data_IF_269123555559
#
_entry.id   IF_269123555559
#
_cell.length_a   1.000
_cell.length_b   1.000
_cell.length_c   1.000
_cell.angle_alpha   90.00
_cell.angle_beta   90.00
_cell.angle_gamma   90.00
#
_symmetry.space_group_name_H-M   'P 1'
#
loop_
_entity.id
_entity.type
_entity.pdbx_description
1 polymer ?
#
# COMPACT_ATOMS: atom_id res chain seq x y z
N UNK A 1 11.54 -11.06 -42.53
CA UNK A 1 10.41 -11.69 -41.97
C UNK A 1 10.57 -11.47 -40.68
N UNK A 2 9.72 -10.93 -39.65
CA UNK A 2 9.51 -10.74 -38.19
C UNK A 2 9.82 -12.11 -37.95
N UNK A 3 10.95 -12.01 -36.75
CA UNK A 3 10.98 -13.26 -36.27
C UNK A 3 10.29 -13.56 -34.67
N UNK A 4 9.59 -15.37 -35.18
CA UNK A 4 8.77 -15.74 -34.14
C UNK A 4 9.01 -15.26 -32.68
N UNK A 5 8.53 -14.46 -31.79
CA UNK A 5 8.53 -14.29 -30.86
C UNK A 5 8.68 -15.67 -29.98
N UNK A 6 8.53 -16.69 -30.07
CA UNK A 6 8.46 -18.12 -29.37
C UNK A 6 10.33 -18.62 -30.05
N UNK A 7 10.53 -18.17 -30.58
CA UNK A 7 12.19 -18.66 -31.31
C UNK A 7 13.08 -18.37 -29.58
N UNK A 8 13.63 -19.01 -29.35
CA UNK A 8 14.54 -19.80 -28.15
C UNK A 8 15.77 -19.02 -28.44
N UNK A 9 15.95 -17.80 -27.80
CA UNK A 9 17.56 -17.23 -28.09
C UNK A 9 17.66 -16.28 -26.40
N UNK A 10 18.87 -16.15 -26.30
CA UNK A 10 19.35 -15.70 -25.05
C UNK A 10 19.50 -14.41 -25.47
N UNK A 11 18.65 -14.20 -24.22
CA UNK A 11 18.00 -12.23 -24.15
C UNK A 11 18.34 -11.71 -22.85
N UNK A 12 18.32 -10.08 -23.03
CA UNK A 12 18.92 -9.08 -21.60
C UNK A 12 17.54 -8.07 -21.15
N UNK A 13 16.82 -8.58 -22.17
CA UNK A 13 15.56 -7.24 -22.55
C UNK A 13 14.06 -7.95 -21.71
N UNK A 14 14.18 -8.95 -22.16
CA UNK A 14 12.45 -9.44 -21.99
C UNK A 14 12.42 -10.93 -21.85
N UNK A 15 11.75 -11.68 -21.94
CA UNK A 15 11.30 -13.16 -21.66
C UNK A 15 9.92 -13.56 -21.76
N UNK A 16 9.64 -14.35 -22.56
CA UNK A 16 7.71 -14.82 -21.98
C UNK A 16 7.66 -16.40 -21.90
N UNK A 17 6.95 -16.60 -21.04
CA UNK A 17 6.63 -18.07 -20.31
C UNK A 17 5.64 -18.27 -21.13
N UNK A 18 4.96 -19.23 -21.55
CA UNK A 18 3.98 -19.80 -22.08
C UNK A 18 3.60 -21.24 -21.25
N UNK A 19 2.49 -21.59 -20.50
CA UNK A 19 2.32 -22.74 -20.11
C UNK A 19 1.00 -23.57 -21.42
N UNK A 20 0.94 -24.30 -22.19
CA UNK A 20 0.24 -25.33 -22.99
C UNK A 20 -0.15 -26.29 -22.75
N UNK A 21 -1.55 -26.83 -23.04
CA UNK A 21 -2.24 -28.07 -22.91
C UNK A 21 -1.77 -29.02 -23.80
N UNK A 22 -1.90 -30.28 -23.94
CA UNK A 22 -1.38 -31.32 -24.52
C UNK A 22 -2.14 -31.15 -26.18
N UNK A 23 -3.18 -30.04 -26.68
CA UNK A 23 -3.66 -29.90 -27.46
C UNK A 23 -3.14 -28.38 -28.28
N UNK A 24 -1.89 -28.30 -27.54
CA UNK A 24 -1.35 -27.10 -28.18
C UNK A 24 -2.13 -25.38 -27.74
N UNK A 25 -3.00 -25.65 -27.08
CA UNK A 25 -3.80 -24.39 -26.38
C UNK A 25 -3.24 -23.83 -25.38
N UNK A 26 -2.68 -22.43 -25.61
CA UNK A 26 -1.96 -21.54 -24.43
C UNK A 26 -3.07 -21.54 -23.81
N UNK A 27 -2.51 -21.62 -22.50
CA UNK A 27 -3.99 -20.94 -21.40
C UNK A 27 -3.25 -19.91 -20.37
N UNK A 28 -1.70 -19.49 -20.18
CA UNK A 28 -0.78 -19.53 -19.10
C UNK A 28 0.36 -18.40 -19.82
N UNK A 29 0.24 -17.38 -19.72
CA UNK A 29 1.23 -16.68 -20.13
C UNK A 29 1.96 -15.42 -18.92
N UNK A 30 3.52 -15.84 -18.62
CA UNK A 30 3.93 -14.70 -17.96
C UNK A 30 5.24 -13.88 -18.50
N UNK A 31 5.18 -12.66 -18.45
CA UNK A 31 6.49 -12.17 -19.25
C UNK A 31 7.12 -11.34 -18.33
N UNK A 32 8.10 -11.28 -18.55
CA UNK A 32 9.51 -10.65 -18.23
C UNK A 32 10.04 -9.77 -18.66
N UNK A 33 9.87 -8.16 -18.40
CA UNK A 33 11.04 -6.98 -18.96
C UNK A 33 11.01 -6.46 -18.03
N UNK A 34 12.09 -5.53 -18.15
CA UNK A 34 13.06 -4.29 -17.87
C UNK A 34 11.78 -3.36 -16.75
N UNK A 35 11.12 -2.99 -17.36
CA UNK A 35 10.22 -2.51 -17.00
C UNK A 35 8.20 -2.85 -17.44
N UNK A 36 7.33 -1.86 -17.17
CA UNK A 36 5.98 -2.61 -17.44
C UNK A 36 5.70 -1.95 -18.73
N UNK A 37 6.14 -0.62 -19.76
CA UNK A 37 5.97 -0.17 -20.51
C UNK A 37 6.07 -1.59 -21.72
N UNK A 38 7.67 -2.40 -21.80
CA UNK A 38 8.33 -3.35 -22.26
C UNK A 38 7.11 -4.60 -21.69
N UNK A 39 6.94 -5.09 -20.84
CA UNK A 39 6.29 -6.46 -20.58
C UNK A 39 4.93 -5.99 -21.11
N UNK A 40 4.03 -5.00 -21.01
CA UNK A 40 3.16 -4.53 -21.79
C UNK A 40 3.28 -5.02 -23.66
N UNK A 41 4.15 -4.43 -23.70
CA UNK A 41 4.20 -4.01 -25.17
C UNK A 41 4.86 -5.77 -26.09
N UNK A 42 5.59 -6.48 -25.39
CA UNK A 42 5.81 -7.80 -25.45
C UNK A 42 4.36 -9.09 -25.30
N UNK A 43 3.76 -8.68 -24.49
CA UNK A 43 2.19 -9.76 -24.27
C UNK A 43 1.01 -9.36 -25.21
N UNK A 44 1.51 -7.77 -25.86
CA UNK A 44 0.42 -7.20 -26.92
C UNK A 44 0.94 -8.34 -28.14
N UNK A 45 2.03 -7.87 -28.35
CA UNK A 45 2.86 -8.73 -30.01
C UNK A 45 2.66 -9.77 -29.36
N UNK A 46 2.79 -10.78 -28.28
CA UNK A 46 2.62 -11.93 -28.53
C UNK A 46 1.42 -12.92 -28.85
N UNK A 47 -0.20 -11.91 -28.46
CA UNK A 47 -1.25 -12.02 -28.39
C UNK A 47 -1.00 -12.29 -30.39
N UNK A 48 -0.71 -10.88 -30.46
CA UNK A 48 -1.02 -10.59 -32.25
C UNK A 48 0.02 -11.69 -32.67
N UNK A 49 0.67 -11.77 -32.82
CA UNK A 49 1.71 -13.06 -33.37
C UNK A 49 0.95 -14.60 -33.24
N UNK A 50 0.35 -14.90 -32.36
CA UNK A 50 -0.31 -16.28 -32.10
C UNK A 50 -2.13 -16.18 -32.32
N UNK A 51 -2.34 -15.32 -32.78
CA UNK A 51 -4.07 -14.80 -33.02
C UNK A 51 -4.95 -15.29 -32.26
N UNK A 52 -4.40 -14.82 -30.79
CA UNK A 52 -5.17 -15.18 -29.32
C UNK A 52 -5.62 -13.63 -29.20
N UNK A 53 -6.66 -13.98 -29.03
CA UNK A 53 -7.61 -12.04 -28.73
C UNK A 53 -7.29 -11.88 -26.99
N UNK A 54 -6.86 -10.98 -26.99
CA UNK A 54 -6.15 -10.22 -25.65
C UNK A 54 -7.03 -10.53 -24.47
N UNK A 55 -8.85 -9.91 -24.78
CA UNK A 55 -9.65 -10.84 -24.39
C UNK A 55 -10.19 -12.22 -23.24
N UNK A 56 -9.38 -12.72 -23.89
CA UNK A 56 -9.31 -14.61 -23.62
C UNK A 56 -8.80 -15.10 -22.23
N UNK A 57 -7.71 -13.96 -22.18
CA UNK A 57 -6.89 -13.98 -20.74
C UNK A 57 -7.56 -13.22 -19.82
N UNK A 58 -7.09 -13.00 -18.50
CA UNK A 58 -7.27 -12.28 -17.60
C UNK A 58 -5.62 -12.27 -16.79
N UNK A 59 -5.30 -10.69 -16.48
CA UNK A 59 -3.76 -10.48 -15.76
C UNK A 59 -4.21 -11.07 -14.51
N UNK A 60 -3.57 -12.05 -14.07
CA UNK A 60 -4.02 -12.32 -12.37
C UNK A 60 -2.53 -12.03 -11.58
N UNK A 61 -1.58 -11.98 -12.33
CA UNK A 61 0.05 -11.08 -11.47
C UNK A 61 0.69 -10.24 -12.27
N UNK A 62 1.24 -8.97 -11.73
CA UNK A 62 1.65 -8.39 -12.25
C UNK A 62 2.82 -6.81 -11.05
N UNK A 63 3.77 -6.90 -11.41
CA UNK A 63 4.32 -5.90 -10.40
C UNK A 63 6.05 -6.30 -10.80
N UNK A 64 7.01 -5.41 -9.75
CA UNK A 64 8.05 -5.87 -9.65
C UNK A 64 8.55 -6.81 -9.19
N UNK A 65 9.33 -8.44 -9.15
CA UNK A 65 10.20 -9.36 -9.09
C UNK A 65 11.55 -8.83 -8.63
N UNK A 66 12.11 -9.33 -7.04
CA UNK A 66 13.13 -9.10 -7.23
C UNK A 66 14.27 -10.41 -7.89
N UNK A 67 15.20 -9.97 -8.10
CA UNK A 67 15.82 -10.78 -8.96
C UNK A 67 17.69 -10.98 -8.42
N UNK A 68 17.71 -10.09 -7.55
CA UNK A 68 19.51 -9.58 -7.24
C UNK A 68 20.05 -11.27 -6.82
N UNK A 69 19.44 -12.33 -6.46
CA UNK A 69 19.90 -13.15 -5.92
C UNK A 69 19.55 -14.22 -7.48
N UNK A 70 19.62 -13.97 -8.42
CA UNK A 70 19.25 -15.01 -9.85
C UNK A 70 19.94 -14.52 -10.73
N UNK A 71 20.92 -15.34 -11.12
CA UNK A 71 21.76 -14.41 -12.62
C UNK A 71 20.72 -14.82 -13.98
N UNK A 72 19.92 -15.58 -14.05
CA UNK A 72 19.14 -16.21 -15.10
C UNK A 72 17.98 -16.88 -14.80
N UNK A 73 17.12 -16.19 -15.78
CA UNK A 73 15.13 -16.95 -15.31
C UNK A 73 14.94 -17.89 -16.73
N UNK A 74 14.67 -18.60 -17.13
CA UNK A 74 14.61 -19.87 -17.75
C UNK A 74 13.33 -20.82 -17.48
N UNK A 75 13.08 -21.92 -18.13
CA UNK A 75 12.57 -22.93 -17.67
C UNK A 75 12.77 -24.11 -16.88
N UNK A 76 14.38 -23.84 -16.73
CA UNK A 76 15.03 -24.59 -16.06
C UNK A 76 15.49 -23.93 -14.36
N UNK A 77 15.43 -22.88 -14.62
CA UNK A 77 15.73 -21.86 -13.27
C UNK A 77 13.57 -21.66 -12.52
N UNK A 78 12.74 -21.90 -13.27
CA UNK A 78 11.64 -21.48 -12.80
C UNK A 78 11.18 -23.05 -12.59
N UNK A 79 11.69 -23.80 -11.99
CA UNK A 79 11.00 -25.29 -11.60
C UNK A 79 9.92 -25.24 -10.87
N UNK A 80 9.85 -24.30 -9.83
CA UNK A 80 8.41 -24.18 -9.03
C UNK A 80 7.37 -23.78 -9.57
N UNK A 81 7.18 -23.20 -10.87
CA UNK A 81 6.56 -22.56 -11.62
C UNK A 81 6.01 -23.73 -12.65
N UNK A 82 6.86 -24.41 -13.34
CA UNK A 82 7.16 -25.89 -14.00
C UNK A 82 6.45 -26.45 -13.81
N UNK A 83 6.58 -26.90 -12.36
CA UNK A 83 5.83 -27.72 -11.45
C UNK A 83 4.15 -27.57 -11.00
N UNK A 84 4.23 -26.64 -10.64
CA UNK A 84 2.67 -25.35 -10.65
C UNK A 84 1.52 -25.90 -11.76
N UNK A 85 2.79 -25.33 -12.98
CA UNK A 85 1.82 -25.57 -14.34
C UNK A 85 1.32 -27.21 -14.43
N UNK A 86 2.69 -27.88 -14.53
CA UNK A 86 2.08 -29.41 -14.41
C UNK A 86 1.38 -30.39 -13.81
N UNK A 87 0.92 -29.98 -12.59
CA UNK A 87 0.02 -30.45 -12.01
C UNK A 87 -1.64 -29.49 -12.46
N UNK A 88 -1.47 -28.35 -12.99
CA UNK A 88 -2.61 -27.96 -13.94
C UNK A 88 -2.74 -28.53 -15.30
N UNK A 89 -1.85 -30.14 -16.00
CA UNK A 89 -1.92 -29.96 -16.76
C UNK A 89 -1.33 -29.25 -18.09
N UNK A 90 -0.88 -28.10 -17.68
CA UNK A 90 0.09 -27.40 -18.60
C UNK A 90 1.64 -27.67 -18.38
N UNK A 91 2.06 -27.71 -20.03
CA UNK A 91 3.54 -27.73 -20.32
C UNK A 91 4.22 -26.03 -19.79
N UNK A 92 5.14 -25.98 -19.37
CA UNK A 92 5.92 -24.38 -19.71
C UNK A 92 6.88 -24.33 -20.64
N UNK A 93 6.53 -23.51 -21.40
CA UNK A 93 7.87 -23.01 -22.45
C UNK A 93 8.03 -21.69 -22.60
N UNK A 94 9.24 -21.64 -22.93
CA UNK A 94 9.79 -19.96 -23.18
C UNK A 94 9.98 -20.23 -24.07
N UNK A 95 10.54 -19.04 -24.52
CA UNK A 95 11.16 -18.18 -25.87
C UNK A 95 12.71 -17.90 -25.48
N UNK A 96 13.32 -18.33 -24.59
CA UNK A 96 14.78 -18.21 -24.12
C UNK A 96 15.39 -18.47 -22.64
N UNK A 97 16.24 -17.77 -22.62
CA UNK A 97 16.87 -17.59 -21.27
C UNK A 97 17.25 -16.06 -20.97
N UNK A 98 16.44 -15.50 -19.93
CA UNK A 98 16.76 -14.36 -19.77
C UNK A 98 17.80 -14.40 -18.61
N UNK A 99 19.10 -13.30 -18.97
CA UNK A 99 20.22 -12.63 -18.37
C UNK A 99 19.41 -11.74 -17.13
N UNK A 100 19.56 -11.51 -16.20
CA UNK A 100 19.35 -10.53 -14.98
C UNK A 100 20.97 -10.17 -14.40
N UNK A 101 22.03 -10.46 -14.79
CA UNK A 101 23.41 -10.16 -14.07
C UNK A 101 23.02 -8.46 -14.05
N UNK A 102 23.22 -7.88 -13.06
CA UNK A 102 23.52 -6.51 -12.57
C UNK A 102 22.08 -6.03 -12.75
N UNK A 103 21.18 -6.48 -12.54
CA UNK A 103 19.96 -6.04 -12.09
C UNK A 103 19.06 -6.56 -10.82
N UNK A 104 18.71 -5.49 -9.96
CA UNK A 104 18.08 -5.75 -8.84
C UNK A 104 16.44 -6.35 -8.88
N UNK A 105 16.28 -5.85 -9.55
CA UNK A 105 14.78 -6.30 -9.43
C UNK A 105 14.23 -6.14 -11.28
N UNK A 106 13.46 -6.99 -11.74
CA UNK A 106 12.80 -6.83 -12.80
C UNK A 106 11.09 -7.28 -13.03
N UNK A 107 10.71 -6.26 -14.32
CA UNK A 107 9.02 -6.62 -14.02
C UNK A 107 8.42 -7.71 -14.61
N UNK A 108 7.54 -8.01 -14.16
CA UNK A 108 6.33 -9.27 -14.05
C UNK A 108 5.06 -9.03 -14.65
N UNK A 109 4.85 -9.35 -15.92
CA UNK A 109 2.83 -9.65 -15.68
C UNK A 109 2.74 -11.01 -16.21
N UNK A 110 1.59 -11.74 -15.62
CA UNK A 110 1.15 -13.31 -15.80
C UNK A 110 -0.17 -13.47 -16.00
N UNK A 111 -0.57 -13.68 -16.90
CA UNK A 111 -1.85 -13.64 -17.66
C UNK A 111 -2.67 -15.26 -17.92
N UNK A 112 -3.80 -15.41 -17.26
CA UNK A 112 -3.97 -17.29 -17.99
C UNK A 112 -5.47 -16.68 -18.50
N UNK A 113 -5.76 -17.77 -19.57
CA UNK A 113 -6.95 -17.84 -20.22
C UNK A 113 -8.15 -18.02 -19.20
N UNK A 114 -9.33 -17.28 -19.57
CA UNK A 114 -10.72 -17.43 -18.94
C UNK A 114 -11.45 -18.88 -18.74
N UNK A 115 -10.59 -19.90 -19.69
CA UNK A 115 -11.43 -21.27 -19.19
C UNK A 115 -10.54 -21.99 -18.20
N UNK A 116 -9.19 -22.04 -18.20
CA UNK A 116 -7.94 -21.68 -16.80
C UNK A 116 -8.53 -21.08 -15.70
N UNK A 117 -9.13 -19.85 -15.63
CA UNK A 117 -9.31 -19.24 -14.93
C UNK A 117 -10.33 -19.84 -13.77
N UNK A 118 -11.67 -20.06 -14.71
CA UNK A 118 -12.84 -20.27 -14.48
C UNK A 118 -12.69 -21.73 -13.75
N UNK A 119 -11.61 -22.43 -14.36
CA UNK A 119 -11.47 -24.39 -13.71
C UNK A 119 -10.52 -24.49 -12.65
N UNK A 120 -9.62 -23.05 -12.29
CA UNK A 120 -8.53 -22.82 -10.86
C UNK A 120 -10.28 -22.38 -9.88
N UNK A 121 -10.92 -21.71 -10.28
CA UNK A 121 -11.98 -21.05 -9.65
C UNK A 121 -12.54 -22.45 -8.99
N UNK A 122 -13.06 -23.35 -10.01
CA UNK A 122 -14.24 -24.70 -9.74
C UNK A 122 -12.82 -25.75 -9.14
N UNK A 123 -11.85 -25.74 -9.31
CA UNK A 123 -11.30 -26.79 -8.72
C UNK A 123 -10.71 -26.71 -7.20
N UNK A 124 -10.32 -25.66 -6.38
CA UNK A 124 -10.53 -25.56 -5.06
C UNK A 124 -11.49 -25.91 -4.25
N UNK A 125 -11.48 -27.19 -3.89
CA UNK A 125 -12.18 -27.52 -2.85
C UNK A 125 -12.43 -26.15 -1.99
N UNK A 126 -13.74 -25.44 -0.79
CA UNK A 126 -13.91 -24.31 -0.22
C UNK A 126 -13.03 -24.71 1.22
N UNK A 127 -12.77 -26.10 1.52
CA UNK A 127 -12.50 -26.73 3.20
C UNK A 127 -11.22 -26.42 3.39
N UNK A 128 -10.06 -26.29 2.30
CA UNK A 128 -9.05 -26.14 2.62
C UNK A 128 -8.52 -24.40 2.44
N UNK A 129 -9.19 -23.65 1.27
CA UNK A 129 -8.87 -22.18 1.62
C UNK A 129 -9.70 -21.79 2.45
N UNK A 130 -10.71 -21.77 3.07
CA UNK A 130 -11.25 -21.38 4.57
C UNK A 130 -10.26 -21.17 5.85
N UNK A 131 -9.61 -22.27 6.20
CA UNK A 131 -8.65 -22.51 6.91
C UNK A 131 -7.01 -21.88 6.34
N UNK A 132 -6.59 -21.52 5.01
CA UNK A 132 -5.98 -20.34 4.79
C UNK A 132 -6.01 -19.21 4.26
N UNK A 133 -6.77 -19.12 4.50
CA UNK A 133 -7.58 -17.52 4.31
C UNK A 133 -8.64 -16.97 5.10
N UNK A 134 -8.03 -17.42 6.66
CA UNK A 134 -9.32 -16.64 7.62
C UNK A 134 -9.23 -15.45 7.77
N UNK A 135 -10.22 -14.79 7.42
CA UNK A 135 -10.30 -13.53 7.60
C UNK A 135 -10.14 -12.97 9.40
N UNK A 136 -9.44 -12.10 9.40
CA UNK A 136 -9.11 -11.19 10.70
C UNK A 136 -9.92 -9.79 10.48
N UNK A 137 -10.79 -9.34 11.40
CA UNK A 137 -11.39 -8.09 11.10
C UNK A 137 -10.77 -7.44 11.66
N UNK A 138 -10.22 -5.67 11.07
CA UNK A 138 -9.34 -5.37 11.89
C UNK A 138 -9.53 -4.31 13.01
N UNK A 139 -8.43 -4.60 13.57
CA UNK A 139 -8.44 -4.45 15.42
C UNK A 139 -7.57 -3.37 15.66
N UNK A 140 -7.45 -2.79 16.73
CA UNK A 140 -6.53 -1.76 17.10
C UNK A 140 -6.13 -2.68 18.28
N UNK A 141 -4.57 -2.75 18.02
CA UNK A 141 -3.76 -3.39 19.29
C UNK A 141 -2.23 -2.06 19.85
N UNK A 142 -2.91 -1.92 20.75
CA UNK A 142 -1.65 0.20 20.78
C UNK A 142 -0.59 -0.39 22.00
N UNK A 143 -0.54 -1.80 22.03
CA UNK A 143 1.06 -2.34 22.34
C UNK A 143 1.97 -1.94 21.95
N UNK A 144 1.61 -2.21 20.14
CA UNK A 144 2.44 -2.25 19.22
C UNK A 144 2.81 -1.25 18.60
N UNK A 145 2.42 0.12 19.61
CA UNK A 145 2.92 1.55 18.79
C UNK A 145 4.09 1.24 19.72
N UNK A 146 5.29 2.07 18.71
CA UNK A 146 6.72 1.68 19.33
C UNK A 146 6.39 3.51 20.30
N UNK A 147 7.13 2.89 21.69
CA UNK A 147 7.91 3.82 22.37
C UNK A 147 8.35 4.98 22.02
N UNK A 148 7.88 5.99 22.54
CA UNK A 148 8.49 7.28 22.37
C UNK A 148 7.79 8.07 21.35
N UNK A 149 6.85 7.21 20.14
CA UNK A 149 6.10 7.82 19.06
C UNK A 149 4.79 8.54 18.98
N UNK A 150 4.44 8.79 20.76
CA UNK A 150 2.68 9.19 20.98
C UNK A 150 3.26 9.52 22.25
N UNK A 151 2.79 10.20 23.15
CA UNK A 151 2.42 10.37 24.48
C UNK A 151 1.39 9.42 24.77
N UNK A 152 1.90 8.92 26.16
CA UNK A 152 1.01 8.42 27.08
C UNK A 152 -0.54 8.55 27.08
N UNK A 153 -0.57 10.19 27.49
CA UNK A 153 -1.94 10.38 27.83
C UNK A 153 -2.63 10.53 26.07
N UNK A 154 -1.98 10.22 25.28
CA UNK A 154 -2.87 10.25 24.26
C UNK A 154 -3.17 9.07 23.27
N UNK A 155 -2.44 7.97 23.52
CA UNK A 155 -2.14 6.27 23.26
C UNK A 155 -3.86 5.71 23.32
N UNK A 156 -4.40 5.98 24.19
CA UNK A 156 -5.85 5.69 24.12
C UNK A 156 -7.64 6.21 23.58
N UNK A 157 -6.28 7.31 23.11
CA UNK A 157 -7.65 8.08 22.07
C UNK A 157 -7.74 7.27 20.96
N UNK A 158 -6.78 6.13 20.64
CA UNK A 158 -6.84 5.90 19.57
C UNK A 158 -7.53 4.55 19.13
N UNK A 159 -7.68 4.08 20.36
CA UNK A 159 -9.27 2.74 20.49
C UNK A 159 -10.13 3.14 20.06
N UNK A 160 -10.72 4.67 19.63
CA UNK A 160 -11.83 5.20 18.97
C UNK A 160 -11.92 4.55 17.38
N UNK A 161 -10.39 4.07 16.80
CA UNK A 161 -10.45 3.33 15.45
C UNK A 161 -11.18 2.38 15.35
N UNK A 162 -11.44 1.38 16.49
CA UNK A 162 -12.33 0.56 16.55
C UNK A 162 -13.39 0.40 16.39
N UNK A 163 -14.37 1.56 16.17
CA UNK A 163 -15.21 1.86 15.79
C UNK A 163 -15.47 1.93 14.02
N UNK A 164 -14.50 1.95 13.49
CA UNK A 164 -14.63 1.41 11.94
C UNK A 164 -15.26 2.62 11.37
N UNK A 165 -15.65 3.98 12.29
CA UNK A 165 -16.24 5.02 11.27
C UNK A 165 -15.06 6.26 11.12
N UNK A 166 -16.39 6.79 10.10
CA UNK A 166 -15.61 7.83 9.51
C UNK A 166 -14.78 8.91 10.44
N UNK A 167 -13.78 9.09 10.57
CA UNK A 167 -13.33 10.09 11.57
C UNK A 167 -12.18 11.34 11.11
N UNK A 168 -12.74 12.60 12.14
CA UNK A 168 -12.00 13.68 11.95
C UNK A 168 -10.52 13.63 13.19
N UNK A 169 -9.45 13.51 12.53
CA UNK A 169 -8.38 13.75 13.55
C UNK A 169 -7.66 15.30 13.50
N UNK A 170 -8.00 15.77 14.58
CA UNK A 170 -7.07 17.49 14.48
C UNK A 170 -6.04 17.31 15.42
N UNK A 171 -4.89 16.67 14.64
CA UNK A 171 -3.31 16.84 15.02
C UNK A 171 -2.66 18.19 15.30
N UNK A 172 -2.65 18.77 16.37
CA UNK A 172 -1.85 19.47 16.81
C UNK A 172 -0.77 19.28 17.14
N UNK A 173 -0.44 18.32 17.94
CA UNK A 173 0.79 17.47 18.88
C UNK A 173 1.47 17.11 17.05
N UNK A 174 1.72 17.41 16.30
CA UNK A 174 1.67 16.68 14.92
C UNK A 174 2.71 15.32 15.28
N UNK A 175 1.71 14.25 15.54
CA UNK A 175 2.19 13.50 15.66
C UNK A 175 1.80 12.41 14.19
N UNK A 176 3.00 11.42 14.15
CA UNK A 176 3.24 10.99 12.78
C UNK A 176 1.70 9.67 12.96
N UNK A 177 0.89 10.42 12.28
CA UNK A 177 -0.09 9.26 12.42
C UNK A 177 -0.39 8.29 11.19
N UNK A 178 0.64 8.46 10.16
CA UNK A 178 0.50 7.34 9.63
C UNK A 178 2.03 6.26 10.45
N UNK A 179 2.02 6.19 10.80
CA UNK A 179 3.39 5.35 11.38
C UNK A 179 2.54 4.44 12.53
N UNK A 180 2.10 5.45 13.03
CA UNK A 180 1.19 4.96 14.17
C UNK A 180 0.20 4.02 13.78
N UNK A 181 -0.38 4.18 12.75
CA UNK A 181 -1.87 3.60 12.01
C UNK A 181 -0.91 2.16 11.83
N UNK A 182 -0.16 2.19 10.69
CA UNK A 182 0.35 1.24 10.41
C UNK A 182 0.69 -0.04 11.66
N UNK A 183 1.49 0.48 12.57
CA UNK A 183 2.03 -0.19 13.99
C UNK A 183 0.58 -0.66 13.88
N UNK A 184 0.03 -0.15 14.43
CA UNK A 184 -1.37 -0.23 15.50
C UNK A 184 -2.69 -0.74 14.81
N UNK A 185 -3.43 -0.53 13.83
CA UNK A 185 -4.26 -1.79 12.99
C UNK A 185 -3.46 -2.86 12.45
N UNK A 186 -4.06 -4.05 13.12
CA UNK A 186 -3.85 -5.21 13.17
C UNK A 186 -5.02 -6.02 12.02
N UNK A 187 -5.21 -7.37 11.85
CA UNK A 187 -6.29 -7.89 11.72
C UNK A 187 -5.36 -8.27 9.56
N UNK A 188 -6.57 -9.16 8.89
CA UNK A 188 -5.81 -9.48 7.61
C UNK A 188 -7.53 -9.40 7.08
N UNK A 189 -7.50 -8.94 5.78
CA UNK A 189 -8.90 -9.03 4.91
C UNK A 189 -9.01 -9.66 3.53
N UNK A 190 -10.15 -9.87 3.42
CA UNK A 190 -9.64 -10.73 1.82
C UNK A 190 -10.62 -9.84 0.96
N UNK A 191 -9.66 -9.25 -0.36
CA UNK A 191 -10.14 -8.43 -1.34
C UNK A 191 -9.48 -9.09 -2.58
N UNK A 192 -10.90 -8.93 -3.23
CA UNK A 192 -10.86 -9.27 -4.73
C UNK A 192 -9.79 -8.34 -5.33
N UNK A 193 -9.04 -9.30 -6.26
CA UNK A 193 -8.08 -8.82 -7.27
C UNK A 193 -8.07 -8.17 -7.95
N UNK A 194 -9.37 -8.85 -8.67
CA UNK A 194 -10.03 -7.91 -9.88
C UNK A 194 -11.34 -7.88 -9.18
N UNK A 195 -12.43 -6.79 -9.78
CA UNK A 195 -13.62 -6.66 -9.45
C UNK A 195 -14.32 -7.14 -11.03
N UNK A 196 -15.25 -7.57 -11.64
CA UNK A 196 -15.87 -8.05 -12.64
C UNK A 196 -17.35 -7.51 -12.64
N UNK A 197 -17.66 -6.51 -13.42
CA UNK A 197 -18.57 -5.64 -14.18
C UNK A 197 -19.81 -6.25 -14.74
N UNK A 198 -19.20 -6.46 -15.66
CA UNK A 198 -19.73 -7.28 -16.96
C UNK A 198 -18.84 -7.85 -17.64
N UNK A 199 -19.54 -8.93 -18.75
CA UNK A 199 -18.56 -10.11 -19.16
C UNK A 199 -17.30 -9.18 -19.93
N UNK A 200 -16.11 -9.66 -18.94
CA UNK A 200 -14.89 -9.02 -19.27
C UNK A 200 -14.31 -7.52 -19.21
N UNK A 201 -15.11 -6.72 -18.40
CA UNK A 201 -14.86 -5.61 -17.89
C UNK A 201 -13.78 -5.67 -16.40
N UNK A 202 -13.20 -5.37 -15.82
CA UNK A 202 -12.33 -6.05 -15.06
C UNK A 202 -11.91 -4.54 -14.15
N UNK A 203 -11.71 -4.06 -12.92
CA UNK A 203 -11.60 -3.08 -12.09
C UNK A 203 -10.58 -4.00 -11.83
N UNK A 204 -9.12 -3.30 -11.64
CA UNK A 204 -7.96 -4.04 -10.54
C UNK A 204 -8.14 -3.03 -9.04
N UNK A 205 -8.19 -4.29 -8.11
CA UNK A 205 -8.16 -3.33 -6.58
C UNK A 205 -6.75 -4.03 -5.87
N UNK A 206 -6.91 -4.83 -6.21
CA UNK A 206 -5.05 -5.16 -5.63
C UNK A 206 -4.16 -4.96 -6.37
N UNK A 207 -3.59 -4.59 -5.70
CA UNK A 207 -2.06 -3.45 -5.89
C UNK A 207 -0.98 -3.42 -4.94
N UNK A 208 0.09 -4.24 -5.56
CA UNK A 208 1.05 -4.12 -4.44
C UNK A 208 1.72 -3.09 -4.05
N UNK A 209 1.49 -1.91 -4.62
CA UNK A 209 1.97 0.04 -3.82
C UNK A 209 1.26 -0.41 -2.82
N UNK A 210 -0.24 -0.47 -2.49
CA UNK A 210 -1.20 -0.35 -1.65
C UNK A 210 -1.36 -0.89 -0.57
N UNK A 211 -1.36 -2.53 -0.97
CA UNK A 211 -1.45 -3.60 -0.29
C UNK A 211 -0.40 -4.77 -0.56
N UNK A 212 -0.09 -5.24 1.22
CA UNK A 212 0.99 -6.06 1.95
C UNK A 212 0.31 -7.80 1.62
N UNK A 213 0.46 -8.24 0.59
CA UNK A 213 0.02 -9.74 0.31
C UNK A 213 0.84 -10.99 1.80
N UNK A 214 -0.47 -11.60 1.87
CA UNK A 214 -0.10 -12.32 3.29
C UNK A 214 -0.36 -13.67 2.46
N UNK A 215 -1.29 -14.26 1.55
CA UNK A 215 -1.46 -14.91 0.53
C UNK A 215 -2.15 -15.03 -0.35
N UNK A 216 -2.27 -15.49 -1.56
CA UNK A 216 -2.87 -15.41 -2.82
C UNK A 216 -3.94 -16.25 -3.19
N UNK A 217 -5.17 -16.28 -3.52
CA UNK A 217 -6.02 -16.82 -4.43
C UNK A 217 -5.95 -16.21 -5.66
N UNK A 218 -6.78 -17.35 -6.83
CA UNK A 218 -6.19 -17.10 -7.58
C UNK A 218 -7.39 -15.75 -8.37
N UNK A 219 -8.35 -15.11 -7.67
CA UNK A 219 -9.64 -13.91 -7.77
C UNK A 219 -9.23 -13.16 -6.50
N UNK A 220 -9.00 -13.80 -5.66
CA UNK A 220 -8.80 -13.07 -3.86
C UNK A 220 -7.16 -13.33 -3.72
N UNK A 221 -7.09 -11.76 -2.78
CA UNK A 221 -5.93 -12.06 -2.23
C UNK A 221 -6.08 -11.70 -0.72
N UNK A 222 -5.56 -12.43 0.00
CA UNK A 222 -5.60 -11.79 1.65
C UNK A 222 -4.45 -10.83 2.04
N UNK A 223 -5.13 -10.15 1.98
CA UNK A 223 -3.78 -8.65 2.83
C UNK A 223 -4.14 -8.51 3.76
N UNK A 224 -3.01 -7.90 4.62
CA UNK A 224 -2.86 -6.96 5.61
C UNK A 224 -4.09 -5.79 5.74
N UNK A 225 -4.44 -5.20 6.76
CA UNK A 225 -5.47 -4.20 6.85
C UNK A 225 -5.14 -3.64 5.97
N UNK A 226 -5.93 -2.83 4.58
CA UNK A 226 -5.67 -1.71 3.79
C UNK A 226 -5.57 -0.60 4.70
N UNK A 227 -4.27 0.28 4.68
CA UNK A 227 -4.09 1.38 5.23
C UNK A 227 -3.61 2.21 4.33
N UNK A 228 -4.24 2.99 3.79
CA UNK A 228 -3.38 4.04 2.40
C UNK A 228 -3.69 5.54 2.83
N UNK A 229 -2.78 6.09 3.07
CA UNK A 229 -1.99 7.42 3.51
C UNK A 229 -2.13 8.11 2.06
N UNK A 230 -2.80 9.23 1.87
CA UNK A 230 -2.89 10.23 0.78
C UNK A 230 -2.85 12.06 1.60
N UNK A 231 -1.18 12.68 0.93
CA UNK A 231 -0.99 13.66 1.19
C UNK A 231 -1.31 14.64 0.22
N UNK A 232 -1.67 15.68 0.36
CA UNK A 232 -2.61 16.65 -0.31
C UNK A 232 -1.46 17.24 -1.02
N UNK A 233 -0.24 17.29 -0.52
CA UNK A 233 0.94 18.10 -0.98
C UNK A 233 2.09 17.48 -1.45
N UNK A 234 1.96 16.29 -1.43
CA UNK A 234 2.45 15.51 -2.09
C UNK A 234 1.92 14.39 -3.23
N UNK A 235 0.60 14.39 -2.99
CA UNK A 235 0.10 12.99 -3.99
C UNK A 235 -0.93 13.63 -5.11
N UNK A 236 -1.94 13.15 -5.98
CA UNK A 236 -2.22 13.47 -6.73
C UNK A 236 -3.88 13.27 -6.79
N UNK A 237 -4.59 14.17 -6.93
CA UNK A 237 -5.86 13.88 -7.30
C UNK A 237 -6.53 12.96 -8.12
N UNK A 238 -5.24 12.38 -9.17
CA UNK A 238 -5.74 11.64 -10.19
C UNK A 238 -5.98 10.31 -9.36
N UNK A 239 -5.56 9.80 -8.57
CA UNK A 239 -5.43 8.92 -7.33
C UNK A 239 -6.68 8.21 -6.90
N UNK A 240 -7.55 9.60 -7.70
CA UNK A 240 -9.41 8.93 -6.95
C UNK A 240 -10.40 9.22 -8.14
N UNK A 241 -9.90 8.65 -9.27
CA UNK A 241 -10.00 8.57 -10.94
C UNK A 241 -10.45 7.25 -11.31
N UNK A 242 -10.73 6.38 -11.97
CA UNK A 242 -10.43 5.29 -12.38
C UNK A 242 -9.60 5.11 -14.24
N UNK A 243 -8.47 4.53 -13.66
CA UNK A 243 -7.34 5.16 -14.55
C UNK A 243 -6.98 3.58 -15.11
N UNK A 244 -7.50 3.57 -16.71
CA UNK A 244 -7.52 2.84 -18.25
C UNK A 244 -5.80 2.30 -18.14
N UNK A 245 -6.18 0.68 -17.86
CA UNK A 245 -5.00 -0.11 -18.03
C UNK A 245 -5.00 -0.31 -19.36
N UNK A 246 -5.62 -1.11 -19.60
CA UNK A 246 -6.30 -1.70 -20.83
C UNK A 246 -7.83 -1.14 -21.82
N UNK A 247 -7.96 -2.05 -22.58
CA UNK A 247 -9.80 -1.21 -23.32
C UNK A 247 -10.63 -1.77 -22.61
N UNK A 248 -10.45 -2.74 -21.27
CA UNK A 248 -11.76 -3.51 -20.59
C UNK A 248 -11.12 -3.42 -19.16
N UNK A 249 -9.57 -2.91 -18.51
CA UNK A 249 -9.18 -3.27 -17.30
C UNK A 249 -8.68 -1.77 -17.05
N UNK A 250 -9.30 -1.32 -15.94
CA UNK A 250 -8.78 -0.32 -15.22
C UNK A 250 -8.60 -0.63 -13.57
N UNK A 251 -7.36 0.43 -13.41
CA UNK A 251 -7.13 0.32 -12.21
C UNK A 251 -8.09 1.15 -11.36
N UNK A 252 -8.72 0.62 -10.08
CA UNK A 252 -9.52 1.20 -9.54
C UNK A 252 -8.73 2.47 -8.66
N UNK A 253 -9.14 3.85 -8.54
CA UNK A 253 -9.35 4.23 -7.13
C UNK A 253 -8.78 4.01 -5.97
N UNK A 254 -7.83 5.00 -5.02
CA UNK A 254 -7.32 4.94 -3.71
C UNK A 254 -8.51 4.48 -2.75
N UNK A 255 -9.31 4.91 -2.89
CA UNK A 255 -10.71 4.82 -1.94
C UNK A 255 -11.57 3.17 -2.42
N UNK A 256 -11.22 2.66 -3.40
CA UNK A 256 -11.94 1.70 -3.28
C UNK A 256 -10.42 0.42 -3.20
N UNK A 257 -8.94 0.59 -3.56
CA UNK A 257 -8.16 0.16 -3.15
C UNK A 257 -7.63 -0.25 -1.10
N UNK A 258 -8.67 0.84 -0.88
CA UNK A 258 -8.96 0.76 1.28
C UNK A 258 -9.96 -0.06 1.16
N UNK A 259 -10.26 -1.04 0.40
CA UNK A 259 -11.72 -2.00 0.77
C UNK A 259 -11.32 -2.74 1.94
N UNK A 260 -12.30 -2.41 2.94
CA UNK A 260 -12.33 -2.88 4.11
C UNK A 260 -11.46 -2.64 5.25
N UNK A 261 -10.54 -1.55 4.32
CA UNK A 261 -9.22 -0.91 5.70
C UNK A 261 -9.56 1.12 5.61
N UNK A 262 -8.85 1.31 5.74
CA UNK A 262 -8.74 2.72 6.13
C UNK A 262 -8.21 3.25 5.12
N UNK A 263 -8.87 4.91 4.57
CA UNK A 263 -8.50 5.66 3.83
C UNK A 263 -7.90 7.07 4.51
N UNK A 264 -6.57 7.00 4.63
CA UNK A 264 -6.34 8.38 5.70
C UNK A 264 -5.64 9.49 4.65
N UNK A 265 -6.17 10.68 5.43
CA UNK A 265 -6.17 11.91 4.19
C UNK A 265 -5.55 12.99 5.02
N UNK A 266 -4.27 13.32 4.55
CA UNK A 266 -3.83 14.50 5.14
C UNK A 266 -3.86 15.56 4.38
N UNK A 267 -4.48 17.00 5.39
CA UNK A 267 -4.93 18.05 4.72
C UNK A 267 -5.83 18.07 3.32
N UNK A 268 -6.41 17.09 3.67
CA UNK A 268 -7.52 17.32 2.27
C UNK A 268 -8.35 18.73 1.73
N UNK A 269 -8.70 18.80 0.16
CA UNK A 269 -9.80 19.73 0.27
C UNK A 269 -10.90 19.16 0.29
N UNK A 270 -11.54 20.26 0.78
CA UNK A 270 -13.30 19.91 1.41
C UNK A 270 -14.32 19.35 0.31
N UNK A 271 -13.59 19.66 -1.00
CA UNK A 271 -14.76 19.13 -1.43
C UNK A 271 -14.51 17.40 -2.35
N UNK A 272 -13.08 17.00 -2.04
CA UNK A 272 -12.93 15.76 -2.12
C UNK A 272 -13.74 15.04 -0.74
N UNK A 273 -13.56 15.42 0.30
CA UNK A 273 -14.41 14.25 1.36
C UNK A 273 -15.65 14.64 1.39
N UNK A 274 -16.32 15.84 1.05
CA UNK A 274 -17.23 15.83 0.47
C UNK A 274 -17.84 14.54 -0.26
N UNK A 275 -16.94 14.37 -1.58
CA UNK A 275 -17.67 13.53 -2.60
C UNK A 275 -17.49 12.18 -2.08
N UNK A 276 -16.07 11.99 -1.68
CA UNK A 276 -16.27 10.46 -1.40
C UNK A 276 -17.59 10.23 0.19
N UNK A 277 -17.88 10.95 0.78
CA UNK A 277 -18.62 11.08 1.90
C UNK A 277 -20.24 10.34 1.65
N UNK A 278 -20.64 11.25 -0.11
CA UNK A 278 -21.35 11.04 -0.91
C UNK A 278 -21.71 9.91 -1.24
N UNK A 279 -20.32 9.36 -2.08
CA UNK A 279 -20.18 7.73 -2.35
C UNK A 279 -20.31 7.06 -1.51
N UNK A 280 -19.96 7.29 -0.42
CA UNK A 280 -20.05 5.90 0.82
C UNK A 280 -21.60 6.11 1.25
N UNK A 281 -22.43 6.96 1.97
CA UNK A 281 -23.37 7.18 1.95
C UNK A 281 -24.55 6.41 0.36
N UNK A 282 -23.99 6.65 -0.37
CA UNK A 282 -24.66 6.02 -1.37
C UNK A 282 -23.96 4.69 -1.42
N UNK A 283 -23.55 3.97 -1.26
CA UNK A 283 -22.70 2.55 -1.00
C UNK A 283 -22.23 1.96 -2.03
N UNK A 284 -21.76 2.74 -3.38
CA UNK A 284 -21.65 2.66 -4.37
C UNK A 284 -20.49 4.38 -5.16
N UNK A 285 -20.24 3.70 -6.01
CA UNK A 285 -19.34 4.92 -7.22
C UNK A 285 -19.80 4.63 -7.94
N UNK A 286 -19.85 5.59 -9.51
CA UNK A 286 -20.09 5.13 -10.61
C UNK A 286 -18.77 5.25 -11.06
N UNK A 287 -18.93 4.11 -12.25
CA UNK A 287 -18.01 3.77 -13.18
C UNK A 287 -18.24 3.74 -14.71
N UNK A 288 -18.47 4.84 -15.28
CA UNK A 288 -18.81 4.81 -16.88
C UNK A 288 -17.81 4.05 -18.01
N UNK A 289 -18.58 3.36 -18.45
CA UNK A 289 -17.80 2.98 -19.72
C UNK A 289 -18.67 2.64 -21.23
N UNK A 290 -18.44 3.20 -22.21
CA UNK A 290 -18.74 3.69 -23.41
C UNK A 290 -19.98 4.35 -22.57
N UNK A 291 -21.45 3.94 -23.70
CA UNK A 291 -22.51 4.39 -22.95
C UNK A 291 -22.96 3.79 -21.85
N UNK A 292 -22.67 2.89 -20.97
CA UNK A 292 -23.06 2.35 -19.79
C UNK A 292 -22.71 3.20 -18.92
N UNK A 293 -23.32 2.85 -17.57
CA UNK A 293 -22.99 3.13 -16.42
C UNK A 293 -23.12 2.16 -15.29
N UNK A 294 -21.94 2.29 -14.63
CA UNK A 294 -21.78 0.81 -13.86
C UNK A 294 -21.77 1.25 -11.72
N UNK A 295 -22.68 0.57 -11.45
CA UNK A 295 -22.07 0.76 -9.68
C UNK A 295 -21.59 -0.10 -9.21
N UNK A 296 -20.50 0.07 -8.54
CA UNK A 296 -19.46 -0.70 -7.87
C UNK A 296 -19.32 -0.52 -6.09
N UNK A 297 -19.45 -1.44 -5.79
CA UNK A 297 -19.95 -1.15 -4.10
C UNK A 297 -18.49 -0.90 -3.56
N UNK A 298 -18.60 0.15 -2.84
CA UNK A 298 -17.64 0.48 -1.76
C UNK A 298 -17.45 0.40 -0.20
N UNK A 299 -17.04 0.12 -0.02
CA UNK A 299 -16.52 -0.35 1.65
C UNK A 299 -15.01 0.04 2.35
N UNK A 300 -14.76 1.15 2.74
CA UNK A 300 -13.62 1.84 3.22
C UNK A 300 -13.91 2.78 4.43
N UNK A 301 -12.95 3.21 5.28
CA UNK A 301 -12.91 3.96 6.65
C UNK A 301 -12.71 5.24 6.20
N UNK A 302 -12.96 7.01 6.49
CA UNK A 302 -12.00 7.69 5.83
C UNK A 302 -11.46 7.91 7.21
N UNK A 303 -10.55 8.41 7.42
CA UNK A 303 -9.90 9.41 8.30
C UNK A 303 -9.29 10.11 7.68
N UNK A 304 -9.46 11.87 8.36
CA UNK A 304 -9.18 12.99 7.72
C UNK A 304 -7.95 13.91 8.80
N UNK A 305 -7.07 13.76 8.26
CA UNK A 305 -6.32 14.31 9.43
C UNK A 305 -5.53 15.52 8.98
N UNK A 306 -5.74 16.85 10.24
CA UNK A 306 -5.65 18.38 9.96
C UNK A 306 -4.75 18.98 10.97
N UNK A 307 -3.89 19.52 10.83
CA UNK A 307 -3.17 20.53 11.80
C UNK A 307 -3.77 21.22 12.51
N UNK A 308 -5.10 21.42 12.54
CA UNK A 308 -6.14 22.67 13.15
C UNK A 308 -7.41 22.55 12.84
N UNK A 309 -8.47 23.06 13.95
CA UNK A 309 -10.09 22.88 14.03
C UNK A 309 -10.76 23.85 13.20
N UNK A 310 -9.76 25.06 12.37
CA UNK A 310 -10.54 26.18 11.74
C UNK A 310 -10.99 26.13 10.43
N UNK A 311 -10.37 24.65 10.04
CA UNK A 311 -11.13 24.06 8.30
C UNK A 311 -12.28 23.27 7.84
N UNK A 312 -12.27 22.61 9.40
CA UNK A 312 -13.94 21.19 9.02
C UNK A 312 -14.84 21.85 9.65
N UNK A 313 -15.57 22.74 9.00
CA UNK A 313 -17.28 22.63 9.20
C UNK A 313 -18.15 21.45 9.16
N UNK A 314 -17.95 20.07 9.03
CA UNK A 314 -18.32 19.25 8.49
C UNK A 314 -19.03 18.27 9.67
N UNK A 315 -20.06 17.79 9.92
CA UNK A 315 -19.78 16.76 11.33
C UNK A 315 -19.13 15.76 10.69
N UNK A 316 -18.34 14.88 11.53
CA UNK A 316 -17.97 13.72 11.31
C UNK A 316 -18.47 12.82 12.66
N UNK A 317 -19.00 11.80 12.56
CA UNK A 317 -19.04 10.68 13.51
C UNK A 317 -18.10 10.07 15.02
N UNK A 318 -16.54 10.75 14.47
CA UNK A 318 -16.10 10.61 15.40
C UNK A 318 -15.17 12.23 15.10
N UNK A 319 -14.63 12.41 16.40
CA UNK A 319 -13.54 13.59 16.00
C UNK A 319 -12.64 12.74 17.33
N UNK A 320 -11.44 12.96 16.86
CA UNK A 320 -10.14 12.84 17.56
C UNK A 320 -9.01 14.53 17.68
N UNK A 321 -9.12 14.00 19.08
CA UNK A 321 -8.32 15.62 19.46
C UNK A 321 -7.09 15.78 19.45
N UNK A 322 -6.27 15.51 19.10
CA UNK A 322 -4.41 15.34 20.14
C UNK A 322 -3.93 17.14 19.76
N UNK A 323 -3.87 17.81 21.09
CA UNK A 323 -3.81 18.79 21.31
C UNK A 323 -1.97 19.24 21.18
N UNK A 324 -1.86 20.31 21.61
CA UNK A 324 -0.13 20.34 21.39
C UNK A 324 0.27 20.13 23.08
N UNK A 325 1.47 19.65 23.05
CA UNK A 325 2.07 19.13 24.27
C UNK A 325 2.26 20.28 25.18
N UNK A 326 1.22 19.58 26.49
CA UNK A 326 1.52 20.53 27.54
C UNK A 326 3.06 20.44 28.44
N UNK A 327 3.62 21.09 29.25
CA UNK A 327 4.63 20.98 29.49
C UNK A 327 4.57 19.84 30.91
N UNK A 328 4.16 19.34 31.16
CA UNK A 328 4.11 18.07 31.71
C UNK A 328 4.23 16.97 30.70
N UNK A 329 3.42 16.73 30.09
CA UNK A 329 3.67 15.71 28.96
C UNK A 329 5.00 15.68 28.32
N UNK A 330 5.34 17.13 28.05
CA UNK A 330 6.98 17.42 26.90
C UNK A 330 7.94 17.20 28.01
N UNK A 331 7.72 17.42 29.50
CA UNK A 331 8.70 16.72 30.18
C UNK A 331 8.83 15.33 31.11
N UNK A 332 7.77 14.56 30.41
CA UNK A 332 7.54 13.39 30.86
C UNK A 332 8.18 12.37 29.50
N UNK A 333 8.00 13.16 28.40
CA UNK A 333 8.83 12.88 27.18
C UNK A 333 10.30 13.10 27.24
N UNK A 334 11.25 13.61 28.03
CA UNK A 334 12.10 14.17 27.82
C UNK A 334 12.82 12.98 29.13
N UNK A 335 12.02 12.92 30.33
CA UNK A 335 12.52 12.26 30.93
C UNK A 335 12.79 11.03 30.46
N UNK A 336 11.34 10.13 29.64
CA UNK A 336 11.44 8.62 29.45
C UNK A 336 12.54 8.70 28.42
N UNK A 337 12.83 9.74 27.28
CA UNK A 337 13.98 9.12 26.28
C UNK A 337 15.40 9.72 26.81
N UNK A 338 15.59 10.77 27.61
CA UNK A 338 17.12 11.23 28.01
C UNK A 338 17.61 10.57 29.46
N UNK A 339 16.72 9.88 30.08
CA UNK A 339 17.14 9.90 31.48
C UNK A 339 16.93 10.92 32.45
N UNK A 340 16.83 11.95 31.97
CA UNK A 340 17.26 13.79 32.93
C UNK A 340 15.89 13.91 33.17
N UNK A 341 15.85 14.62 34.52
CA UNK A 341 14.35 15.73 34.56
C UNK A 341 15.18 17.27 34.79
N UNK A 342 13.93 18.11 33.70
CA UNK A 342 14.17 19.20 33.65
C UNK A 342 13.06 19.45 34.71
N UNK A 343 13.34 21.34 34.62
CA UNK A 343 12.17 21.93 35.58
C UNK A 343 11.11 21.98 34.68
N UNK A 344 9.96 22.83 35.28
CA UNK A 344 9.01 23.72 34.76
C UNK A 344 9.89 24.96 33.77
N UNK A 345 10.53 25.39 34.19
CA UNK A 345 10.90 26.71 33.46
C UNK A 345 11.75 26.42 32.75
N UNK A 346 12.36 25.30 32.40
CA UNK A 346 12.87 24.56 30.83
C UNK A 346 12.40 24.39 30.12
N UNK A 347 10.51 23.70 30.45
CA UNK A 347 10.06 23.48 29.49
C UNK A 347 9.21 24.75 29.22
N UNK A 348 9.19 25.64 29.65
CA UNK A 348 8.33 26.66 29.23
C UNK A 348 9.12 28.07 28.50
N UNK A 349 10.13 27.52 28.50
CA UNK A 349 11.26 28.26 27.40
C UNK A 349 11.17 28.23 26.31
N UNK A 350 10.29 27.01 25.67
CA UNK A 350 9.80 26.51 24.73
C UNK A 350 8.44 27.06 24.20
N UNK A 351 8.12 27.78 23.09
CA UNK A 351 6.28 28.71 22.67
C UNK A 351 5.59 27.07 22.71
N UNK A 352 4.55 27.57 23.46
CA UNK A 352 3.32 26.17 23.08
C UNK A 352 3.12 25.85 21.75
N UNK A 353 3.43 26.99 20.94
CA UNK A 353 3.08 26.26 19.41
C UNK A 353 4.10 25.89 18.92
N UNK A 354 5.04 25.48 19.88
CA UNK A 354 6.45 24.85 18.99
C UNK A 354 6.53 23.63 20.39
N UNK A 355 5.57 23.56 20.97
CA UNK A 355 5.63 21.42 22.08
C UNK A 355 5.05 20.90 20.97
N UNK A 356 5.70 20.24 20.60
CA UNK A 356 4.77 18.88 19.15
C UNK A 356 5.47 17.93 19.22
N UNK A 357 5.22 16.63 18.72
CA UNK A 357 6.15 15.43 18.75
C UNK A 357 7.24 14.96 17.21
N UNK A 358 6.72 16.28 16.53
CA UNK A 358 7.77 16.76 15.47
C UNK A 358 9.26 17.47 16.37
N UNK A 359 8.67 18.62 17.32
CA UNK A 359 9.50 19.35 17.67
C UNK A 359 11.08 18.50 18.75
N UNK A 360 10.15 17.78 19.52
CA UNK A 360 10.47 16.52 20.34
C UNK A 360 11.51 15.82 18.85
N UNK A 361 11.09 15.34 18.22
CA UNK A 361 12.08 14.17 17.61
C UNK A 361 13.21 14.88 16.76
N UNK A 362 12.86 16.27 16.65
CA UNK A 362 14.01 17.23 16.39
C UNK A 362 15.17 17.58 17.11
N UNK A 363 14.62 17.74 18.60
CA UNK A 363 15.44 17.93 20.14
C UNK A 363 15.98 16.85 20.18
N UNK A 364 15.62 15.05 20.03
CA UNK A 364 16.86 13.84 19.86
C UNK A 364 17.74 13.86 19.22
N UNK A 365 17.68 14.53 17.69
CA UNK A 365 18.54 14.30 16.81
C UNK A 365 19.52 15.37 16.81
N UNK A 366 19.62 16.66 17.74
CA UNK A 366 20.13 17.78 17.80
C UNK A 366 20.68 17.29 19.23
N UNK A 367 20.00 17.02 20.03
CA UNK A 367 21.21 16.10 21.15
C UNK A 367 21.87 15.23 21.02
N UNK A 368 21.65 14.22 20.39
CA UNK A 368 22.73 13.24 19.62
C UNK A 368 23.72 13.99 18.98
N UNK A 369 23.63 14.88 17.80
CA UNK A 369 24.64 15.67 17.90
C UNK A 369 25.59 16.33 18.43
N UNK A 370 24.92 16.99 19.43
CA UNK A 370 25.56 17.87 20.65
C UNK A 370 26.56 16.99 21.20
N UNK A 371 25.81 15.84 21.72
CA UNK A 371 26.75 15.06 22.31
C UNK A 371 27.81 14.14 21.73
N UNK A 372 27.86 14.02 20.49
CA UNK A 372 29.19 13.50 19.67
C UNK A 372 30.18 14.38 19.57
N UNK A 373 29.71 15.96 19.17
CA UNK A 373 30.90 16.65 19.32
C UNK A 373 31.46 17.33 20.89
N UNK A 374 30.56 17.36 21.99
CA UNK A 374 30.77 18.08 23.21
C UNK A 374 30.81 16.61 24.24
N UNK A 375 31.73 15.62 24.21
CA UNK A 375 31.32 14.37 24.96
C UNK A 375 32.00 15.01 26.55
N UNK A 376 32.01 15.91 26.85
CA UNK A 376 32.59 16.76 27.72
C UNK A 376 31.61 17.08 28.42
N UNK A 377 30.47 17.24 28.08
CA UNK A 377 29.36 18.31 29.03
C UNK A 377 28.24 16.88 29.72
N UNK A 378 27.44 17.31 30.19
CA UNK A 378 26.08 16.68 30.89
C UNK A 378 25.29 16.87 30.73
N UNK A 379 24.55 15.56 30.43
CA UNK A 379 23.52 15.51 29.51
C UNK A 379 22.24 16.53 29.98
N UNK A 380 22.36 17.40 31.55
CA UNK A 380 21.17 18.44 31.14
C UNK A 380 21.92 19.39 30.50
N UNK A 381 23.05 19.59 30.62
CA UNK A 381 23.54 20.74 30.06
C UNK A 381 23.39 20.97 28.62
N UNK A 382 23.61 19.89 27.95
CA UNK A 382 23.53 19.54 26.39
C UNK A 382 21.88 19.38 25.41
N UNK A 383 21.02 18.87 26.92
CA UNK A 383 19.82 19.10 26.63
C UNK A 383 19.21 20.63 26.13
N UNK A 384 19.11 21.47 27.91
CA UNK A 384 19.29 23.12 27.80
C UNK A 384 19.81 23.94 26.45
N UNK A 385 20.66 23.34 26.17
CA UNK A 385 21.52 24.01 24.94
C UNK A 385 20.66 23.55 23.65
N UNK A 386 20.64 22.19 23.48
CA UNK A 386 19.65 21.78 22.56
C UNK A 386 18.10 22.92 22.43
N UNK A 387 17.56 22.66 23.61
CA UNK A 387 16.24 23.81 23.84
C UNK A 387 16.55 24.93 23.31
N UNK A 388 18.10 25.65 24.00
CA UNK A 388 18.48 26.96 23.61
C UNK A 388 18.23 27.31 21.86
N UNK A 389 19.30 26.30 21.00
CA UNK A 389 19.02 25.89 19.75
C UNK A 389 17.98 25.97 19.25
N UNK A 390 17.24 24.82 19.64
CA UNK A 390 15.84 24.82 18.72
C UNK A 390 14.82 26.18 18.70
N UNK A 391 14.70 26.87 20.06
CA UNK A 391 14.04 28.06 19.84
C UNK A 391 14.27 29.26 19.29
N UNK A 392 16.03 29.29 19.02
CA UNK A 392 16.97 30.55 18.42
C UNK A 392 17.09 31.20 19.45
N UNK A 393 17.35 31.08 20.94
CA UNK A 393 17.74 31.89 22.08
C UNK A 393 19.64 31.68 22.21
N UNK A 394 19.99 30.62 21.27
CA UNK A 394 21.74 30.47 21.05
C UNK A 394 21.99 32.42 20.55
N UNK A 395 22.83 32.92 21.97
CA UNK A 395 23.89 34.08 21.63
C UNK A 395 25.46 33.66 20.53
#
# INVERSE_FOLDING_TARGET
>A
MPEDILTPKERYDSLVFIGIKENDVIDFIKVYAEDKTKALALLNSFFYEKGIHPMDFIVVDEGVEDVSEKEIISTKTEEELSAYLSRLGLKLISNGILYTKYKDSIYQITAISRELYETLKKQKKPERMEEELKEVEPYIDLEKIPAGEIPKEYIKQFNLLNLMQDMLVINEAEIDLETILKEAIQGQVLIPRNMEVEESLLIQIFDKEYHREISSAVDKVLVKTPIIYWDYYVDSMDDFEFKKIEERVFSAPIFLKAMKGFLVLYEPPKQLVKRLRRIKKRGYVDFNFRDRRYKIPVNFTIIVETGGDGRWNMTFPITMRLPKLDEHIWLNLIREEFGVKLSIADARRIPKDQRTMSSFKNLKILYRKLKEHNKEKGDVELLKEAIDIMVGTVR
#
